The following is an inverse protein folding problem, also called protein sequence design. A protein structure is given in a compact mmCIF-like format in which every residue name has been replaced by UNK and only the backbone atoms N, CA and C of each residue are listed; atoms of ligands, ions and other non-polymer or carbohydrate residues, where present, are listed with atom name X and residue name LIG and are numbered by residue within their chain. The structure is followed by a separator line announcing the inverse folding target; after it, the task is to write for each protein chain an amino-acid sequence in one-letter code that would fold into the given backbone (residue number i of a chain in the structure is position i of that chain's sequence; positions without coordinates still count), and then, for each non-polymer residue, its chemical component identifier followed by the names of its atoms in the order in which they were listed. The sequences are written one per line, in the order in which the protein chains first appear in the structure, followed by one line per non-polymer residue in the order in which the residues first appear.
data_IF_076200653722
#
_entry.id   IF_076200653722
#
_cell.length_a   1.000
_cell.length_b   1.000
_cell.length_c   1.000
_cell.angle_alpha   90.00
_cell.angle_beta   90.00
_cell.angle_gamma   90.00
#
_symmetry.space_group_name_H-M   'P 1'
#
loop_
_entity.id
_entity.type
_entity.pdbx_description
1 polymer ?
#
# COMPACT_ATOMS: atom_id res chain seq x y z
N UNK A 1 -15.57 4.95 -3.31
CA UNK A 1 -14.49 4.74 -4.29
C UNK A 1 -15.50 5.14 -5.64
N UNK A 2 -14.20 6.07 -6.99
CA UNK A 2 -15.31 5.44 -7.89
C UNK A 2 -14.47 5.40 -9.00
N UNK A 3 -14.46 4.67 -10.09
CA UNK A 3 -13.29 4.29 -11.44
C UNK A 3 -13.50 5.44 -12.47
N UNK A 4 -11.94 5.69 -13.02
CA UNK A 4 -12.44 6.76 -14.31
C UNK A 4 -11.81 7.01 -15.33
N UNK A 5 -12.13 6.76 -16.71
CA UNK A 5 -11.02 7.07 -17.58
C UNK A 5 -12.14 7.82 -19.11
N UNK A 6 -11.37 8.80 -19.71
CA UNK A 6 -11.96 9.57 -20.37
C UNK A 6 -13.02 9.70 -20.61
N UNK A 7 -13.31 10.66 -19.14
CA UNK A 7 -14.85 11.32 -18.74
C UNK A 7 -15.92 9.97 -18.46
N UNK A 8 -15.72 8.75 -18.53
CA UNK A 8 -16.48 7.65 -18.23
C UNK A 8 -16.41 7.41 -16.80
N UNK A 9 -17.44 6.70 -15.94
CA UNK A 9 -17.20 5.85 -15.04
C UNK A 9 -17.48 4.56 -14.52
N UNK A 10 -16.64 3.86 -14.69
CA UNK A 10 -16.30 2.55 -14.59
C UNK A 10 -16.77 1.63 -13.23
N UNK A 11 -17.61 0.58 -13.77
CA UNK A 11 -18.08 0.04 -12.48
C UNK A 11 -16.63 -0.90 -11.91
N UNK A 12 -16.60 -1.65 -11.01
CA UNK A 12 -15.71 -2.19 -10.92
C UNK A 12 -14.90 -3.65 -11.57
N UNK A 13 -15.91 -3.90 -12.00
CA UNK A 13 -15.82 -5.31 -13.01
C UNK A 13 -15.23 -4.79 -14.23
N UNK A 14 -15.14 -3.41 -14.89
CA UNK A 14 -14.49 -2.62 -16.09
C UNK A 14 -12.87 -2.56 -15.50
N UNK A 15 -12.97 -2.27 -14.42
CA UNK A 15 -12.10 -1.49 -14.15
C UNK A 15 -10.74 -2.43 -13.93
N UNK A 16 -11.75 -3.56 -13.42
CA UNK A 16 -10.29 -4.90 -12.92
C UNK A 16 -10.08 -5.44 -14.63
N UNK A 17 -11.01 -6.01 -15.83
CA UNK A 17 -10.64 -5.93 -17.09
C UNK A 17 -9.71 -5.17 -17.83
N UNK A 18 -10.19 -4.16 -17.30
CA UNK A 18 -8.79 -2.82 -18.05
C UNK A 18 -7.62 -2.52 -17.74
N UNK A 19 -7.64 -3.28 -16.12
CA UNK A 19 -6.25 -3.25 -15.68
C UNK A 19 -5.31 -4.52 -15.34
N UNK A 20 -6.17 -5.86 -15.58
CA UNK A 20 -6.26 -7.13 -15.47
C UNK A 20 -5.58 -7.25 -14.10
N UNK A 21 -6.41 -6.58 -13.38
CA UNK A 21 -5.83 -7.09 -11.40
C UNK A 21 -6.98 -6.74 -10.74
N UNK A 22 -7.78 -7.87 -10.14
CA UNK A 22 -8.63 -8.53 -9.19
C UNK A 22 -7.96 -7.24 -8.16
N UNK A 23 -9.33 -7.25 -7.67
CA UNK A 23 -9.41 -5.96 -6.65
C UNK A 23 -9.35 -6.75 -5.20
N UNK A 24 -8.58 -6.74 -4.04
CA UNK A 24 -8.64 -7.05 -3.23
C UNK A 24 -8.48 -5.80 -1.94
N UNK A 25 -8.90 -5.54 -0.54
CA UNK A 25 -8.55 -4.24 0.00
C UNK A 25 -7.85 -4.84 1.80
N UNK A 26 -7.20 -6.23 1.31
CA UNK A 26 -6.59 -6.43 2.68
C UNK A 26 -5.55 -7.71 1.97
N UNK A 27 -4.20 -7.72 2.82
CA UNK A 27 -3.40 -9.12 2.97
C UNK A 27 -3.55 -10.18 3.26
N UNK A 28 -3.29 -11.27 1.82
CA UNK A 28 -3.55 -12.60 2.13
C UNK A 28 -2.23 -13.03 2.57
N UNK A 29 -2.30 -14.40 2.52
CA UNK A 29 -0.60 -14.92 3.33
C UNK A 29 -0.97 -16.37 2.59
N UNK A 30 0.45 -16.36 2.13
CA UNK A 30 0.55 -17.76 1.77
C UNK A 30 0.67 -18.97 2.95
N UNK A 31 -0.45 -19.69 3.05
CA UNK A 31 -0.77 -20.74 4.26
C UNK A 31 0.74 -21.41 4.54
N UNK A 32 1.53 -21.54 3.65
CA UNK A 32 2.77 -22.18 4.02
C UNK A 32 3.82 -21.52 4.91
N UNK A 33 3.73 -20.02 4.52
CA UNK A 33 4.65 -19.11 5.24
C UNK A 33 4.26 -18.56 6.72
N UNK A 34 3.03 -18.55 6.75
CA UNK A 34 2.04 -17.37 7.63
C UNK A 34 2.44 -18.47 8.83
N UNK A 35 2.12 -19.65 9.57
CA UNK A 35 2.70 -19.82 10.52
C UNK A 35 4.24 -19.31 11.50
N UNK A 36 5.11 -19.69 10.34
CA UNK A 36 6.52 -18.93 10.62
C UNK A 36 6.70 -17.58 10.72
N UNK A 37 5.86 -16.95 9.89
CA UNK A 37 5.62 -15.43 9.97
C UNK A 37 5.34 -14.88 11.46
N UNK A 38 4.36 -15.50 12.04
CA UNK A 38 3.49 -15.27 13.43
C UNK A 38 4.64 -15.50 14.26
N UNK A 39 5.15 -16.66 14.47
CA UNK A 39 6.46 -17.28 15.59
C UNK A 39 7.05 -16.49 15.48
N UNK A 40 8.07 -15.48 14.41
CA UNK A 40 9.21 -14.30 13.84
C UNK A 40 8.59 -13.29 14.94
N UNK A 41 7.16 -12.69 14.74
CA UNK A 41 6.85 -11.69 14.96
C UNK A 41 6.78 -11.43 16.61
N UNK A 42 6.21 -12.80 16.84
CA UNK A 42 5.74 -12.81 18.55
C UNK A 42 7.61 -12.60 19.24
N UNK A 43 8.56 -13.26 18.58
CA UNK A 43 9.50 -13.93 19.06
C UNK A 43 10.31 -12.16 19.27
N UNK A 44 9.97 -11.36 17.92
CA UNK A 44 10.40 -10.10 17.77
C UNK A 44 9.86 -9.28 18.91
N UNK A 45 8.88 -9.21 18.68
CA UNK A 45 8.09 -8.64 19.96
C UNK A 45 7.96 -8.50 21.19
N UNK A 46 8.91 -9.92 21.82
CA UNK A 46 9.05 -9.89 23.19
C UNK A 46 10.30 -9.32 23.06
N UNK A 47 11.57 -9.78 22.06
CA UNK A 47 12.53 -8.58 22.13
C UNK A 47 12.76 -7.63 21.91
N UNK A 48 11.55 -6.60 22.23
CA UNK A 48 11.55 -5.20 21.74
C UNK A 48 11.86 -4.77 20.41
N UNK A 49 11.63 -5.53 19.61
CA UNK A 49 12.36 -5.06 18.00
C UNK A 49 11.45 -4.61 17.21
N UNK A 50 9.91 -4.78 17.89
CA UNK A 50 9.09 -4.14 16.84
C UNK A 50 8.65 -2.68 18.48
N UNK A 51 8.68 -1.69 17.43
CA UNK A 51 8.94 -0.45 17.71
C UNK A 51 7.54 0.14 18.45
N UNK A 52 7.68 1.11 19.22
CA UNK A 52 6.77 1.71 19.91
C UNK A 52 5.88 2.52 18.97
N UNK A 53 5.92 3.00 17.95
CA UNK A 53 5.63 3.42 16.85
C UNK A 53 5.06 2.77 16.23
N UNK A 54 5.17 1.45 15.65
CA UNK A 54 4.78 0.54 14.59
C UNK A 54 3.71 -0.14 15.50
N UNK A 55 3.87 -0.47 16.61
CA UNK A 55 2.72 -0.75 17.64
C UNK A 55 1.72 0.39 17.53
N UNK A 56 1.72 1.75 17.75
CA UNK A 56 0.99 2.55 18.28
C UNK A 56 -0.01 2.99 17.05
N UNK A 57 0.92 2.49 15.56
CA UNK A 57 0.41 3.14 14.63
C UNK A 57 -0.97 1.94 14.40
N UNK A 58 -1.00 0.85 14.48
CA UNK A 58 -1.51 -0.59 14.58
C UNK A 58 -2.72 -0.18 15.40
N UNK A 59 -3.12 0.16 16.77
CA UNK A 59 -3.75 0.30 17.55
C UNK A 59 -4.52 1.39 17.18
N UNK A 60 -3.75 3.25 16.63
CA UNK A 60 -4.47 4.12 16.44
C UNK A 60 -5.39 3.69 15.15
N UNK A 61 -5.13 2.78 14.19
CA UNK A 61 -5.42 2.80 12.87
C UNK A 61 -6.35 1.31 13.08
N UNK A 62 -6.86 0.49 14.12
CA UNK A 62 -6.97 -0.28 14.23
C UNK A 62 -8.05 -0.58 13.43
N UNK A 63 -9.49 0.41 13.61
CA UNK A 63 -10.32 0.32 12.97
C UNK A 63 -10.90 0.22 11.49
N UNK A 64 -9.82 0.86 11.01
CA UNK A 64 -9.61 1.06 9.25
C UNK A 64 -8.92 -0.66 8.93
N UNK A 65 -8.22 -1.14 9.39
CA UNK A 65 -7.83 -2.02 9.45
C UNK A 65 -8.23 -2.92 9.83
N UNK A 66 -9.62 -3.25 10.30
CA UNK A 66 -11.12 -4.42 10.48
C UNK A 66 -11.95 -3.64 9.85
N UNK A 67 -12.29 -2.66 9.17
CA UNK A 67 -13.68 -2.46 8.97
C UNK A 67 -13.17 -2.46 6.95
N UNK A 68 -12.09 -2.18 6.72
CA UNK A 68 -11.44 -2.55 5.18
C UNK A 68 -12.37 -1.38 4.40
N UNK A 69 -13.10 -0.53 4.80
CA UNK A 69 -13.72 0.51 4.03
C UNK A 69 -12.67 1.69 3.12
N UNK A 70 -13.70 1.37 2.38
CA UNK A 70 -12.98 2.39 1.11
C UNK A 70 -12.86 4.01 1.39
N UNK A 71 -11.76 4.58 1.42
CA UNK A 71 -11.87 5.79 1.42
C UNK A 71 -12.38 6.82 0.25
N UNK A 72 -13.08 8.49 0.50
CA UNK A 72 -13.63 8.79 -0.54
C UNK A 72 -12.78 9.39 -1.55
N UNK A 73 -11.74 8.54 -2.18
CA UNK A 73 -10.76 8.64 -3.40
C UNK A 73 -12.15 8.15 -4.94
N UNK A 74 -11.83 8.64 -5.59
CA UNK A 74 -11.50 8.20 -7.31
C UNK A 74 -9.81 7.30 -7.83
N UNK A 75 -10.00 6.47 -8.22
CA UNK A 75 -9.41 6.02 -9.23
C UNK A 75 -8.96 6.76 -10.80
N UNK A 76 -8.35 7.15 -11.37
CA UNK A 76 -8.69 8.04 -12.24
C UNK A 76 -7.08 7.63 -13.33
N UNK A 77 -7.37 7.63 -14.69
CA UNK A 77 -6.30 7.44 -15.38
C UNK A 77 -6.28 9.30 -16.09
N UNK A 78 -5.00 9.65 -15.63
CA UNK A 78 -4.19 10.74 -15.73
C UNK A 78 -3.84 10.96 -17.16
N UNK A 79 -3.13 10.05 -17.47
CA UNK A 79 -2.25 10.04 -18.97
C UNK A 79 -1.50 9.13 -19.85
N UNK A 80 -0.64 8.82 -20.35
CA UNK A 80 -0.15 7.73 -21.20
C UNK A 80 1.33 7.53 -19.89
N UNK A 81 2.17 8.57 -19.33
CA UNK A 81 3.05 8.76 -18.71
C UNK A 81 3.04 7.96 -17.49
N UNK A 82 1.51 8.44 -16.52
CA UNK A 82 1.55 8.63 -14.90
C UNK A 82 0.44 6.50 -15.36
N UNK A 83 -0.28 7.23 -16.00
CA UNK A 83 -0.81 5.81 -16.44
C UNK A 83 -2.24 6.23 -15.39
N UNK A 84 -3.21 5.08 -14.53
CA UNK A 84 -4.02 5.19 -13.60
C UNK A 84 -3.13 6.15 -12.17
N UNK A 85 -4.42 6.98 -11.45
CA UNK A 85 -3.53 7.76 -10.23
C UNK A 85 -4.61 8.21 -9.62
N UNK A 86 -4.72 7.97 -8.17
CA UNK A 86 -5.59 8.46 -6.81
C UNK A 86 -5.86 10.12 -6.47
N UNK A 87 -6.83 10.18 -6.62
CA UNK A 87 -7.41 11.25 -6.77
C UNK A 87 -8.58 11.52 -5.13
N UNK A 88 -8.08 12.51 -4.32
CA UNK A 88 -8.94 13.31 -3.54
C UNK A 88 -10.73 13.32 -3.83
N UNK A 89 -11.47 13.04 -3.38
CA UNK A 89 -12.97 13.35 -3.28
C UNK A 89 -13.56 14.35 -2.00
N UNK A 90 -12.95 14.32 -1.46
CA UNK A 90 -12.91 15.57 -0.74
C UNK A 90 -11.24 16.07 0.31
N UNK A 91 -11.83 16.69 0.96
CA UNK A 91 -10.60 16.91 1.88
C UNK A 91 -9.78 16.08 2.91
N UNK A 92 -9.17 15.92 3.39
CA UNK A 92 -8.54 14.99 4.36
C UNK A 92 -7.64 16.03 4.96
N UNK A 93 -8.07 15.51 6.80
CA UNK A 93 -6.80 16.17 7.75
C UNK A 93 -5.82 15.02 7.49
N UNK A 94 -4.85 15.61 8.42
CA UNK A 94 -3.57 14.93 8.45
C UNK A 94 -3.99 13.82 9.53
N UNK A 95 -2.98 12.77 9.73
CA UNK A 95 -3.30 11.85 10.28
C UNK A 95 -5.14 10.72 9.89
N UNK A 96 -5.39 10.52 8.89
CA UNK A 96 -6.38 9.91 8.27
C UNK A 96 -5.80 8.93 7.24
N UNK A 97 -6.32 7.57 7.49
CA UNK A 97 -6.10 6.14 7.04
C UNK A 97 -6.27 6.56 5.94
N UNK A 98 -5.81 6.00 4.43
CA UNK A 98 -6.24 6.09 2.98
C UNK A 98 -6.30 4.81 2.56
N UNK A 99 -5.16 3.67 2.90
CA UNK A 99 -5.03 2.26 2.59
C UNK A 99 -4.20 1.40 2.91
N UNK A 100 -4.43 -0.01 3.28
CA UNK A 100 -3.24 -0.73 3.34
C UNK A 100 -2.40 -0.89 1.82
N UNK A 101 -1.12 -1.49 1.57
CA UNK A 101 -0.55 -2.16 0.45
C UNK A 101 -1.14 -3.49 0.62
N UNK A 102 -2.06 -4.00 0.22
CA UNK A 102 -2.80 -4.89 0.07
C UNK A 102 -2.52 -6.00 -1.22
N UNK A 103 -2.47 -7.63 -1.19
CA UNK A 103 -1.68 -7.88 -1.71
C UNK A 103 -1.59 -9.28 -1.36
N UNK A 104 -0.82 -10.64 -1.86
CA UNK A 104 -0.44 -11.96 -1.91
C UNK A 104 0.89 -11.90 -0.96
N UNK A 105 1.28 -12.22 0.55
CA UNK A 105 2.28 -12.23 0.87
C UNK A 105 2.69 -13.68 0.95
N UNK A 106 3.89 -13.31 0.19
CA UNK A 106 4.77 -14.66 -0.03
C UNK A 106 5.80 -14.58 0.22
N UNK A 107 7.08 -15.97 0.09
CA UNK A 107 8.35 -15.96 0.17
C UNK A 107 8.83 -15.12 -1.21
N UNK A 108 9.52 -13.86 -1.44
CA UNK A 108 10.38 -13.42 -1.83
C UNK A 108 10.90 -14.34 -3.13
N UNK A 109 11.24 -13.90 -4.42
CA UNK A 109 11.68 -14.54 -5.61
C UNK A 109 12.56 -13.47 -6.10
N UNK A 110 13.82 -14.31 -7.03
CA UNK A 110 14.46 -12.72 -7.78
C UNK A 110 13.99 -12.19 -8.54
N UNK A 111 13.04 -12.45 -9.16
CA UNK A 111 11.76 -11.74 -10.03
C UNK A 111 11.12 -10.21 -9.86
N UNK A 112 11.15 -10.71 -8.23
CA UNK A 112 10.87 -9.56 -7.62
C UNK A 112 11.29 -8.13 -7.39
N UNK A 113 12.44 -8.09 -7.73
CA UNK A 113 12.87 -7.06 -7.62
C UNK A 113 12.79 -5.90 -8.32
N UNK A 114 12.35 -6.71 -9.73
CA UNK A 114 12.07 -5.92 -10.89
C UNK A 114 10.73 -6.11 -11.48
N UNK A 115 9.88 -6.32 -10.61
CA UNK A 115 8.47 -5.87 -10.65
C UNK A 115 7.69 -5.14 -10.12
N UNK A 116 7.29 -3.57 -10.34
CA UNK A 116 6.96 -2.91 -9.46
C UNK A 116 5.95 -2.56 -8.73
N UNK A 117 4.43 -3.90 -8.39
CA UNK A 117 3.48 -3.87 -7.70
C UNK A 117 4.43 -5.20 -6.55
N UNK A 118 5.36 -5.21 -6.49
CA UNK A 118 6.11 -6.22 -5.46
C UNK A 118 6.44 -5.10 -4.64
N UNK A 119 6.02 -5.37 -3.35
CA UNK A 119 6.22 -4.64 -2.01
C UNK A 119 7.40 -5.43 -0.93
N UNK A 120 8.66 -4.94 -0.62
CA UNK A 120 8.95 -5.88 0.19
C UNK A 120 8.09 -6.05 1.64
N UNK A 121 7.76 -7.23 2.57
CA UNK A 121 6.97 -7.40 3.42
C UNK A 121 7.50 -7.36 4.89
N UNK A 122 8.31 -6.28 5.67
CA UNK A 122 9.25 -6.30 7.03
C UNK A 122 7.83 -6.87 7.74
N UNK A 123 8.48 -7.52 8.63
CA UNK A 123 7.95 -7.87 10.17
C UNK A 123 8.29 -6.69 10.93
N UNK A 124 9.05 -6.12 11.35
CA UNK A 124 9.60 -4.99 12.16
C UNK A 124 10.95 -4.09 11.58
N UNK A 125 10.78 -3.25 11.51
CA UNK A 125 11.29 -1.80 10.90
C UNK A 125 12.98 -2.32 11.08
N UNK A 126 13.66 -1.96 9.87
CA UNK A 126 15.15 -2.65 9.85
C UNK A 126 15.62 -3.96 9.87
N UNK A 127 14.14 -4.75 9.85
CA UNK A 127 14.49 -6.05 9.88
C UNK A 127 14.49 -6.88 8.87
N UNK A 128 15.78 -7.06 8.24
CA UNK A 128 15.73 -8.24 6.57
C UNK A 128 14.69 -9.11 6.56
N UNK A 129 13.85 -9.07 5.55
CA UNK A 129 13.09 -10.23 5.49
C UNK A 129 13.10 -11.19 3.82
N UNK A 130 12.43 -12.16 3.83
CA UNK A 130 12.60 -12.91 2.94
C UNK A 130 11.31 -13.35 2.26
N UNK A 131 10.39 -12.06 2.40
CA UNK A 131 8.95 -11.59 2.26
C UNK A 131 8.66 -10.70 1.32
N UNK A 132 7.46 -10.86 0.12
CA UNK A 132 7.18 -9.50 -0.24
C UNK A 132 5.61 -9.53 -0.63
N UNK A 133 4.84 -8.35 -0.45
CA UNK A 133 3.67 -8.33 -0.91
C UNK A 133 3.92 -8.61 -2.48
N UNK A 134 3.03 -9.06 -2.77
CA UNK A 134 2.63 -9.22 -4.08
C UNK A 134 1.10 -8.68 -4.52
N UNK A 135 1.59 -7.34 -5.30
CA UNK A 135 0.30 -6.98 -5.86
C UNK A 135 0.20 -6.68 -7.28
N UNK A 136 0.74 -7.79 -8.50
CA UNK A 136 0.50 -7.46 -9.69
C UNK A 136 -0.67 -8.57 -9.78
N UNK A 137 -0.78 -9.61 -9.19
CA UNK A 137 -2.06 -10.78 -9.91
C UNK A 137 -3.27 -10.56 -9.11
N UNK A 138 -3.28 -9.63 -7.92
CA UNK A 138 -4.25 -9.14 -6.94
C UNK A 138 -3.84 -8.29 -6.68
N UNK A 139 -4.64 -6.57 -6.21
CA UNK A 139 -4.31 -5.51 -5.35
C UNK A 139 -5.25 -4.94 -5.08
N UNK A 140 -4.86 -3.74 -3.63
CA UNK A 140 -5.91 -2.80 -4.04
C UNK A 140 -5.58 -1.19 -4.03
N UNK A 141 -6.12 -0.27 -3.81
CA UNK A 141 -5.93 0.93 -4.04
C UNK A 141 -4.75 1.44 -4.16
N UNK A 142 -3.57 0.97 -3.17
CA UNK A 142 -2.08 1.17 -2.77
C UNK A 142 -1.40 1.25 -4.01
N UNK A 143 -1.42 0.07 -5.10
CA UNK A 143 -1.16 0.04 -6.74
C UNK A 143 -1.00 1.00 -7.65
N UNK A 144 -2.08 1.64 -7.48
CA UNK A 144 -2.58 3.11 -7.89
C UNK A 144 -2.03 4.39 -7.51
N UNK A 145 -1.56 4.55 -6.32
CA UNK A 145 -0.73 5.67 -6.01
C UNK A 145 0.25 5.87 -6.29
N UNK A 146 0.39 7.04 -7.31
CA UNK A 146 1.98 7.37 -8.20
C UNK A 146 2.76 7.78 -6.74
N UNK A 147 4.02 7.78 -7.69
CA UNK A 147 5.14 8.59 -6.20
C UNK A 147 5.09 10.02 -6.76
N UNK A 148 5.47 10.80 -5.33
CA UNK A 148 6.67 12.01 -5.46
C UNK A 148 7.11 11.86 -4.60
N UNK A 149 8.45 12.81 -4.72
CA UNK A 149 9.87 13.32 -3.56
C UNK A 149 8.66 14.20 -3.04
N UNK A 150 7.70 15.05 -2.89
CA UNK A 150 7.02 15.83 -2.47
C UNK A 150 5.65 14.98 -1.49
N UNK A 151 5.64 13.81 -1.21
CA UNK A 151 4.44 13.13 -1.40
C UNK A 151 3.51 13.85 -0.07
N UNK A 152 1.99 13.59 -0.19
CA UNK A 152 0.74 13.99 0.83
C UNK A 152 0.99 12.72 1.40
N UNK A 153 0.94 11.61 1.16
CA UNK A 153 0.90 10.16 2.28
C UNK A 153 2.50 9.77 2.72
N UNK A 154 2.55 9.63 4.19
CA UNK A 154 3.17 8.43 4.24
C UNK A 154 3.09 6.98 4.54
N UNK A 155 4.08 6.27 4.29
CA UNK A 155 3.77 4.65 3.93
C UNK A 155 4.76 4.40 5.06
N UNK A 156 4.14 3.20 6.29
CA UNK A 156 4.42 3.01 7.19
C UNK A 156 4.51 1.64 7.47
N UNK A 157 5.35 0.86 8.30
CA UNK A 157 4.79 -0.32 9.29
C UNK A 157 4.12 -0.34 10.38
N UNK A 158 2.74 -0.65 10.44
CA UNK A 158 1.68 -0.60 11.62
C UNK A 158 1.33 -2.58 11.82
N UNK A 159 1.62 -2.55 13.43
CA UNK A 159 1.87 -4.13 14.02
C UNK A 159 0.47 -4.26 14.37
N UNK A 160 -0.36 -5.34 13.87
CA UNK A 160 -1.88 -5.14 14.44
C UNK A 160 -1.96 -6.60 14.69
N UNK A 161 -2.51 -7.82 16.10
CA UNK A 161 -2.53 -8.29 16.16
C UNK A 161 -0.77 -9.37 15.70
N UNK A 162 -0.21 -9.43 15.74
CA UNK A 162 1.27 -9.84 15.80
C UNK A 162 1.23 -9.76 13.85
N UNK A 163 0.95 -9.05 13.64
CA UNK A 163 1.09 -8.70 11.77
C UNK A 163 1.32 -7.69 11.67
N UNK A 164 1.65 -7.57 10.53
CA UNK A 164 2.62 -6.53 9.92
C UNK A 164 1.87 -6.48 8.64
N UNK A 165 1.49 -4.55 8.78
CA UNK A 165 0.45 -3.71 7.59
C UNK A 165 1.33 -2.63 7.11
N UNK A 166 1.20 -2.50 6.24
CA UNK A 166 2.12 -1.35 5.74
C UNK A 166 0.91 -0.63 5.36
N UNK A 167 0.88 0.30 6.18
CA UNK A 167 -0.27 1.35 5.66
C UNK A 167 -0.29 3.18 4.82
N UNK A 168 -0.92 3.32 4.27
CA UNK A 168 -0.86 4.90 3.57
C UNK A 168 -1.82 5.69 4.91
N UNK A 169 -1.65 6.46 5.14
CA UNK A 169 -1.84 7.51 6.12
C UNK A 169 -1.84 8.71 5.14
N UNK A 170 -2.61 10.22 5.64
CA UNK A 170 -2.18 11.54 5.34
C UNK A 170 -1.12 11.84 5.94
N UNK A 171 -0.47 12.43 5.81
CA UNK A 171 1.30 12.79 6.01
C UNK A 171 0.29 15.02 6.65
N UNK A 172 -0.03 15.22 5.58
CA UNK A 172 -0.73 16.45 5.67
C UNK A 172 -2.12 16.52 5.15
N UNK A 173 -2.64 18.14 5.74
CA UNK A 173 -3.98 17.72 5.01
C UNK A 173 -4.14 17.80 3.42
N UNK A 174 -4.79 17.56 3.02
CA UNK A 174 -5.11 17.09 1.75
C UNK A 174 -6.47 17.79 0.78
N UNK A 175 -6.24 18.48 -0.12
CA UNK A 175 -7.52 19.20 -0.76
C UNK A 175 -8.34 18.45 -2.01
N UNK A 176 -9.63 18.68 -1.70
CA UNK A 176 -10.47 17.64 -2.84
C UNK A 176 -9.97 17.87 -3.83
N UNK A 177 -9.75 17.01 -4.77
CA UNK A 177 -8.66 17.18 -6.56
C UNK A 177 -7.95 17.13 -6.49
N UNK A 178 -7.40 17.02 -5.38
CA UNK A 178 -5.53 16.84 -4.75
C UNK A 178 -5.21 15.35 -5.50
N UNK A 179 -3.97 14.70 -6.09
CA UNK A 179 -3.78 13.88 -6.40
C UNK A 179 -3.02 13.17 -4.84
N UNK A 180 -3.40 11.89 -5.04
CA UNK A 180 -2.45 11.16 -3.72
C UNK A 180 -1.38 10.57 -3.98
N UNK A 181 -0.12 10.80 -2.91
CA UNK A 181 1.14 10.25 -3.71
C UNK A 181 1.88 9.73 -2.66
N UNK A 182 2.26 8.97 -2.73
CA UNK A 182 3.80 8.71 -1.62
C UNK A 182 5.49 8.20 -2.19
N UNK A 183 6.17 8.30 -1.03
CA UNK A 183 7.37 7.81 -1.95
C UNK A 183 7.71 6.22 -1.91
N UNK A 184 7.55 6.06 -2.92
CA UNK A 184 8.58 4.42 -3.21
C UNK A 184 9.43 4.09 -2.61
N UNK A 185 10.25 4.78 -2.48
CA UNK A 185 11.80 4.90 -1.56
C UNK A 185 13.05 4.39 -2.83
N UNK A 186 13.99 4.27 -2.26
CA UNK A 186 15.29 4.29 -2.95
C UNK A 186 15.70 3.10 -3.93
N UNK A 187 15.17 1.72 -2.84
CA UNK A 187 15.22 0.50 -3.59
C UNK A 187 14.12 0.45 -4.66
N UNK A 188 13.19 1.07 -4.87
CA UNK A 188 12.21 0.72 -6.16
C UNK A 188 12.83 1.61 -6.90
N UNK A 189 13.42 2.27 -6.92
CA UNK A 189 14.71 3.62 -8.14
C UNK A 189 15.94 3.02 -8.45
N UNK A 190 16.13 1.53 -7.94
CA UNK A 190 17.50 0.88 -8.00
C UNK A 190 17.37 0.21 -9.33
N UNK A 191 17.88 1.36 -10.17
CA UNK A 191 17.75 0.92 -11.97
C UNK A 191 17.32 0.96 -12.69
N UNK A 192 16.14 2.31 -12.32
CA UNK A 192 15.08 2.47 -13.19
C UNK A 192 15.29 3.86 -13.34
N UNK A 193 14.59 4.34 -14.23
CA UNK A 193 15.21 6.16 -14.59
C UNK A 193 14.40 6.51 -13.09
N UNK A 194 15.00 8.17 -13.33
CA UNK A 194 14.51 8.78 -12.40
C UNK A 194 13.07 9.25 -11.97
N UNK A 195 12.11 9.58 -11.00
CA UNK A 195 10.91 9.42 -10.91
C UNK A 195 10.77 11.24 -12.13
N UNK A 196 9.06 10.66 -12.79
CA UNK A 196 8.93 11.71 -13.36
C UNK A 196 8.42 12.91 -12.21
N UNK A 197 8.82 14.06 -12.36
CA UNK A 197 8.27 14.81 -11.04
C UNK A 197 6.54 15.00 -11.18
N UNK A 198 5.90 14.97 -10.54
CA UNK A 198 4.25 14.99 -10.76
C UNK A 198 3.94 16.82 -10.16
#
# INVERSE_FOLDING_TARGET
MLFQKDNQVLSLKEFQSLTGAPWVSKLFFDPKIYPKLLKTAQKLKRAGEISLAQLWLGRYFQKELFLLKDPDVAIRWLNSVLGWGVIALRDFRKMEFITEYSGLVRKSVRRDRKNAYCFEYPIASGVKTSYTIDALEQGGLARYINHSSNPNLQSSLATLEDVGHIILYTKKAIAKGDQLCYDYGPDYWAGRPAPVPL
#
